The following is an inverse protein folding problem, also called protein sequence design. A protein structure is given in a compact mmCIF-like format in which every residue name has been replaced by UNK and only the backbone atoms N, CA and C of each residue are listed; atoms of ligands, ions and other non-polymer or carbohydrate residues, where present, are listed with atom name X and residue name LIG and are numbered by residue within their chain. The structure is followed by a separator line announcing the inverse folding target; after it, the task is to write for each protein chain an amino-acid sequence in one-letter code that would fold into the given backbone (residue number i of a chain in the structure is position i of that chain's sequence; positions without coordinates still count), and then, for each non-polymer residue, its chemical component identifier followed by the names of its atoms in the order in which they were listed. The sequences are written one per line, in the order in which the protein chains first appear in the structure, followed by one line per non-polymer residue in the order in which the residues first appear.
data_IF_656833232406
#
_entry.id   IF_656833232406
#
_cell.length_a   1.000
_cell.length_b   1.000
_cell.length_c   1.000
_cell.angle_alpha   90.00
_cell.angle_beta   90.00
_cell.angle_gamma   90.00
#
_symmetry.space_group_name_H-M   'P 1'
#
loop_
_entity.id
_entity.type
_entity.pdbx_description
1 polymer ?
#
# COMPACT_ATOMS: atom_id res chain seq x y z
N UNK A 1 -3.85 -28.62 -9.86
CA UNK A 1 -3.50 -27.16 -9.66
C UNK A 1 -4.59 -26.32 -9.84
N UNK A 2 -5.58 -25.94 -8.86
CA UNK A 2 -6.81 -25.22 -9.10
C UNK A 2 -6.74 -23.86 -9.39
N UNK A 3 -5.44 -23.26 -9.69
CA UNK A 3 -5.23 -21.72 -9.64
C UNK A 3 -5.19 -21.67 -11.63
N UNK A 4 -5.91 -22.78 -12.31
CA UNK A 4 -6.41 -22.27 -13.94
C UNK A 4 -7.23 -21.41 -14.24
N UNK A 5 -8.22 -21.14 -12.63
CA UNK A 5 -9.44 -20.72 -13.43
C UNK A 5 -9.90 -19.66 -12.50
N UNK A 6 -8.28 -18.80 -12.12
CA UNK A 6 -8.37 -17.72 -11.35
C UNK A 6 -7.44 -16.80 -12.22
N UNK A 7 -8.46 -15.43 -12.50
CA UNK A 7 -7.46 -14.27 -12.96
C UNK A 7 -6.58 -13.45 -11.44
N UNK A 8 -5.07 -13.94 -11.77
CA UNK A 8 -4.00 -13.38 -10.82
C UNK A 8 -2.84 -13.05 -11.31
N UNK A 9 -2.82 -11.69 -10.67
CA UNK A 9 -1.11 -11.26 -10.79
C UNK A 9 -0.03 -12.05 -11.27
N UNK A 10 0.53 -12.02 -11.20
CA UNK A 10 1.70 -13.07 -11.35
C UNK A 10 2.66 -11.95 -10.73
N UNK A 11 3.46 -12.07 -9.64
CA UNK A 11 4.22 -11.28 -8.60
C UNK A 11 5.53 -11.68 -9.66
N UNK A 12 6.38 -10.15 -9.60
CA UNK A 12 7.92 -10.42 -10.02
C UNK A 12 8.92 -9.19 -9.25
N UNK A 13 9.94 -9.34 -8.96
CA UNK A 13 10.56 -8.85 -8.22
C UNK A 13 11.44 -7.13 -8.97
N UNK A 14 10.96 -5.94 -8.58
CA UNK A 14 11.38 -4.67 -9.55
C UNK A 14 12.45 -4.09 -9.16
N UNK A 15 13.08 -5.18 -8.47
CA UNK A 15 14.42 -4.80 -7.52
C UNK A 15 15.53 -5.45 -8.77
N UNK A 16 14.92 -6.70 -9.51
CA UNK A 16 15.52 -6.76 -10.93
C UNK A 16 16.25 -5.87 -11.82
N UNK A 17 17.04 -6.28 -12.30
CA UNK A 17 17.83 -4.99 -13.07
C UNK A 17 16.85 -4.70 -14.37
N UNK A 18 16.87 -5.59 -15.14
CA UNK A 18 16.06 -5.80 -15.87
C UNK A 18 14.39 -4.69 -15.81
N UNK A 19 13.64 -5.51 -14.81
CA UNK A 19 12.45 -4.75 -14.40
C UNK A 19 12.61 -3.51 -13.62
N UNK A 20 13.70 -3.33 -12.83
CA UNK A 20 13.83 -2.28 -12.86
C UNK A 20 13.74 -0.89 -13.69
N UNK A 21 14.80 -1.56 -14.52
CA UNK A 21 14.72 -0.15 -15.72
C UNK A 21 13.58 -0.28 -15.79
N UNK A 22 12.56 -1.15 -16.48
CA UNK A 22 11.56 -1.44 -17.58
C UNK A 22 10.63 -0.24 -16.41
N UNK A 23 10.37 -0.67 -15.10
CA UNK A 23 9.48 -0.02 -14.43
C UNK A 23 9.66 1.44 -14.52
N UNK A 24 11.09 1.91 -14.07
CA UNK A 24 11.32 3.35 -14.18
C UNK A 24 11.38 4.21 -15.91
N UNK A 25 11.52 3.71 -16.78
CA UNK A 25 11.17 3.92 -18.14
C UNK A 25 9.72 4.33 -17.96
N UNK A 26 8.92 2.81 -17.63
CA UNK A 26 7.11 3.26 -17.65
C UNK A 26 6.56 4.15 -16.59
N UNK A 27 6.74 4.27 -15.55
CA UNK A 27 6.52 5.46 -14.92
C UNK A 27 7.06 6.76 -15.27
N UNK A 28 7.89 7.17 -16.16
CA UNK A 28 8.01 8.47 -17.30
C UNK A 28 7.14 8.37 -18.11
N UNK A 29 7.06 7.25 -18.82
CA UNK A 29 6.12 7.07 -19.72
C UNK A 29 4.80 7.35 -19.77
N UNK A 30 4.03 6.68 -18.52
CA UNK A 30 2.50 6.68 -17.75
C UNK A 30 2.87 8.55 -17.53
N UNK A 31 3.76 8.77 -17.25
CA UNK A 31 3.06 10.84 -16.79
C UNK A 31 3.50 11.62 -17.58
N UNK A 32 4.59 11.28 -19.01
CA UNK A 32 4.32 11.81 -20.14
C UNK A 32 2.99 11.86 -21.19
N UNK A 33 3.12 10.19 -21.05
CA UNK A 33 1.19 10.36 -21.54
C UNK A 33 -0.20 10.99 -21.04
N UNK A 34 0.20 11.51 -20.15
CA UNK A 34 -1.10 11.49 -19.24
C UNK A 34 -0.93 13.15 -18.43
N UNK A 35 -0.49 14.02 -19.04
CA UNK A 35 -0.36 15.29 -19.10
C UNK A 35 -1.39 16.14 -18.03
N UNK A 36 -2.46 15.97 -18.00
CA UNK A 36 -3.17 15.81 -16.67
C UNK A 36 -3.16 15.33 -15.50
N UNK A 37 -2.42 14.40 -15.30
CA UNK A 37 -1.83 13.82 -13.70
C UNK A 37 -1.05 14.25 -13.13
N UNK A 38 -1.67 14.73 -12.04
CA UNK A 38 -0.81 16.03 -11.13
C UNK A 38 0.04 15.08 -9.59
N UNK A 39 -0.66 14.28 -9.36
CA UNK A 39 -0.22 12.89 -8.31
C UNK A 39 -0.37 11.95 -8.90
N UNK A 40 0.73 10.97 -8.89
CA UNK A 40 0.90 9.29 -8.61
C UNK A 40 1.36 9.88 -7.05
N UNK A 41 0.07 8.42 -6.83
CA UNK A 41 -0.10 7.88 -5.95
C UNK A 41 0.18 6.27 -6.30
N UNK A 42 1.19 5.69 -5.17
CA UNK A 42 2.01 4.74 -5.05
C UNK A 42 0.88 3.58 -4.14
N UNK A 43 0.23 2.31 -4.43
CA UNK A 43 0.02 1.32 -3.33
C UNK A 43 0.94 0.66 -2.74
N UNK A 44 1.78 0.15 -3.58
CA UNK A 44 3.12 -0.51 -3.38
C UNK A 44 4.33 0.01 -4.56
N UNK A 45 5.32 -0.25 -3.69
CA UNK A 45 6.84 -0.09 -4.57
C UNK A 45 7.69 -1.00 -5.01
N UNK A 46 7.31 -2.15 -4.71
CA UNK A 46 8.13 -3.16 -5.10
C UNK A 46 7.75 -4.92 -5.55
N UNK A 47 6.29 -4.84 -4.67
CA UNK A 47 5.30 -6.13 -4.79
C UNK A 47 3.89 -6.23 -5.55
N UNK A 48 3.55 -7.16 -5.54
CA UNK A 48 2.38 -6.94 -6.06
C UNK A 48 1.09 -7.75 -5.32
N UNK A 49 0.06 -7.31 -5.01
CA UNK A 49 -1.26 -8.14 -4.19
C UNK A 49 -1.61 -9.20 -5.48
N UNK A 50 -1.71 -10.24 -5.11
CA UNK A 50 -2.78 -10.97 -6.02
C UNK A 50 -4.36 -11.31 -5.82
N UNK A 51 -5.27 -10.92 -6.59
CA UNK A 51 -6.17 -10.90 -6.39
C UNK A 51 -7.32 -12.40 -6.99
N UNK A 52 -7.89 -12.83 -6.24
CA UNK A 52 -8.82 -14.31 -6.14
C UNK A 52 -10.26 -13.97 -6.71
N UNK A 53 -10.72 -14.36 -7.59
CA UNK A 53 -12.08 -14.36 -7.67
C UNK A 53 -12.52 -15.52 -7.19
N UNK A 54 -14.16 -15.07 -6.64
CA UNK A 54 -15.19 -16.30 -6.73
C UNK A 54 -15.63 -16.85 -8.22
N UNK A 55 -16.22 -17.63 -8.24
CA UNK A 55 -16.99 -17.80 -9.54
C UNK A 55 -18.10 -16.98 -10.41
N UNK A 56 -18.87 -16.29 -9.29
CA UNK A 56 -19.15 -14.94 -9.68
C UNK A 56 -18.03 -13.82 -10.38
N UNK A 57 -17.01 -14.31 -10.22
CA UNK A 57 -15.92 -13.05 -10.48
C UNK A 57 -15.93 -11.55 -9.51
N UNK A 58 -16.15 -12.09 -8.58
CA UNK A 58 -16.27 -11.09 -7.25
C UNK A 58 -14.83 -11.51 -6.18
N UNK A 59 -13.84 -10.54 -6.06
CA UNK A 59 -13.02 -10.62 -5.77
C UNK A 59 -12.73 -11.05 -4.18
N UNK A 60 -12.49 -12.27 -3.85
CA UNK A 60 -13.11 -12.87 -2.57
C UNK A 60 -11.70 -12.92 -1.58
N UNK A 61 -10.46 -12.59 -2.01
CA UNK A 61 -9.08 -13.00 -1.59
C UNK A 61 -8.41 -12.06 -2.43
N UNK A 62 -7.79 -10.82 -1.49
CA UNK A 62 -6.46 -10.39 -1.72
C UNK A 62 -4.81 -10.87 -0.70
N UNK A 63 -4.25 -11.40 -1.81
CA UNK A 63 -3.03 -12.26 -0.96
C UNK A 63 -1.66 -10.90 -1.00
N UNK A 64 -1.28 -10.37 -0.13
CA UNK A 64 -0.43 -9.19 -0.20
C UNK A 64 0.79 -9.76 -0.14
N UNK A 65 1.58 -9.62 -0.90
CA UNK A 65 3.13 -10.18 -0.28
C UNK A 65 3.88 -8.81 -0.70
N UNK A 66 4.08 -8.69 1.14
CA UNK A 66 4.59 -7.66 1.60
C UNK A 66 5.94 -8.02 1.38
N UNK A 67 6.57 -6.65 1.43
CA UNK A 67 8.23 -6.61 1.31
C UNK A 67 9.08 -7.33 1.86
N UNK A 68 8.50 -8.04 3.03
CA UNK A 68 9.24 -9.19 4.29
C UNK A 68 9.16 -10.31 3.48
N UNK A 69 8.22 -10.83 2.24
CA UNK A 69 8.42 -12.38 1.36
C UNK A 69 8.72 -11.80 -0.01
N UNK A 70 8.98 -10.68 0.19
CA UNK A 70 10.16 -10.54 -1.62
C UNK A 70 11.09 -11.22 -1.45
N UNK A 71 11.49 -12.27 -2.01
CA UNK A 71 12.51 -13.35 -1.79
C UNK A 71 13.14 -13.67 -3.37
N UNK A 72 13.44 -12.56 -4.29
CA UNK A 72 13.70 -13.32 -5.36
C UNK A 72 15.10 -13.59 -5.37
N UNK A 73 15.78 -14.07 -6.22
CA UNK A 73 17.30 -14.77 -5.95
C UNK A 73 18.08 -13.61 -6.18
N UNK A 74 17.91 -12.53 -7.15
CA UNK A 74 18.85 -11.35 -7.35
C UNK A 74 19.00 -10.84 -5.88
N UNK A 75 17.38 -10.28 -5.04
CA UNK A 75 17.81 -9.70 -3.51
C UNK A 75 18.47 -10.82 -2.56
N UNK A 76 17.60 -11.95 -2.76
CA UNK A 76 18.41 -12.79 -1.73
C UNK A 76 20.18 -12.72 -1.46
N UNK A 77 20.68 -13.00 -2.87
CA UNK A 77 22.09 -12.64 -3.09
C UNK A 77 23.16 -11.58 -2.57
N UNK A 78 22.14 -10.39 -2.31
CA UNK A 78 22.40 -8.94 -1.95
C UNK A 78 22.03 -9.08 -0.80
N UNK A 79 21.43 -9.51 0.08
CA UNK A 79 21.09 -9.61 1.71
C UNK A 79 22.27 -10.79 2.33
N UNK A 80 23.20 -11.42 1.04
CA UNK A 80 23.96 -12.83 1.94
C UNK A 80 25.11 -11.71 1.64
N UNK A 81 25.47 -11.03 0.81
CA UNK A 81 26.63 -10.49 0.23
C UNK A 81 26.81 -9.65 1.52
N UNK A 82 25.81 -8.61 1.94
CA UNK A 82 25.78 -7.73 2.83
C UNK A 82 25.73 -8.28 4.28
N UNK A 83 25.43 -9.25 4.69
CA UNK A 83 25.07 -9.48 6.16
C UNK A 83 26.40 -10.85 6.34
N UNK A 84 26.57 -11.30 5.37
CA UNK A 84 27.82 -12.57 5.46
C UNK A 84 27.56 -13.56 5.67
N UNK A 85 26.08 -14.14 5.46
CA UNK A 85 25.62 -15.71 5.76
C UNK A 85 24.71 -16.20 4.84
N UNK A 86 24.59 -17.19 4.62
CA UNK A 86 23.20 -16.97 3.84
C UNK A 86 21.59 -17.29 4.21
N UNK A 87 21.61 -16.92 3.60
CA UNK A 87 19.55 -16.64 3.86
C UNK A 87 18.50 -17.85 4.12
N UNK A 88 17.87 -17.82 5.22
CA UNK A 88 16.98 -18.69 5.63
C UNK A 88 15.82 -18.59 5.56
N UNK A 89 14.84 -19.05 4.90
CA UNK A 89 12.86 -18.72 5.33
C UNK A 89 12.61 -18.11 6.77
N UNK A 90 12.99 -19.14 7.46
CA UNK A 90 12.43 -18.74 8.89
C UNK A 90 13.06 -17.69 9.40
N UNK A 91 14.09 -16.82 8.72
CA UNK A 91 14.77 -15.36 8.79
C UNK A 91 13.16 -14.13 8.54
N UNK A 92 12.56 -14.57 7.86
CA UNK A 92 11.46 -13.74 7.35
C UNK A 92 10.40 -13.73 8.31
N UNK A 93 10.07 -14.50 9.44
CA UNK A 93 8.83 -15.30 10.60
C UNK A 93 9.48 -15.52 11.72
N UNK A 94 10.52 -15.54 11.58
CA UNK A 94 11.90 -15.21 13.01
C UNK A 94 11.28 -16.53 13.82
N UNK A 95 11.82 -17.88 13.09
CA UNK A 95 10.89 -18.66 13.25
C UNK A 95 9.53 -18.84 13.83
N UNK A 96 8.59 -18.57 13.17
CA UNK A 96 7.27 -18.42 13.82
C UNK A 96 6.85 -17.32 15.14
N UNK A 97 7.86 -16.51 15.59
CA UNK A 97 7.91 -16.01 16.92
C UNK A 97 8.12 -13.89 16.23
N UNK A 98 7.77 -13.98 15.13
CA UNK A 98 7.85 -12.16 14.66
C UNK A 98 6.44 -11.68 15.00
N UNK A 99 5.93 -12.36 15.68
CA UNK A 99 4.76 -11.17 16.57
C UNK A 99 4.99 -11.24 18.14
N UNK A 100 5.77 -12.21 18.38
CA UNK A 100 5.77 -12.27 19.92
C UNK A 100 6.87 -11.11 20.79
N UNK A 101 6.09 -10.63 21.67
CA UNK A 101 6.14 -9.53 22.38
C UNK A 101 7.20 -10.11 23.58
N UNK A 102 7.08 -11.11 24.27
CA UNK A 102 7.87 -11.70 25.10
C UNK A 102 9.14 -12.35 24.61
N UNK A 103 9.35 -12.28 23.30
CA UNK A 103 10.69 -12.68 22.75
C UNK A 103 11.43 -11.07 22.27
N UNK A 104 12.73 -11.48 22.13
CA UNK A 104 13.72 -10.62 21.77
C UNK A 104 13.52 -11.15 19.88
N UNK A 105 13.41 -10.51 19.01
CA UNK A 105 14.15 -10.96 17.92
C UNK A 105 14.91 -11.59 18.10
N UNK A 106 15.43 -12.34 16.82
CA UNK A 106 16.73 -12.89 16.31
C UNK A 106 17.41 -12.07 15.40
N UNK A 107 18.86 -12.05 15.38
CA UNK A 107 19.65 -11.38 14.91
C UNK A 107 19.34 -12.01 13.13
N UNK A 108 18.58 -13.08 13.01
CA UNK A 108 19.03 -13.06 11.53
C UNK A 108 17.60 -12.08 11.21
N UNK A 109 16.57 -12.27 11.60
CA UNK A 109 15.49 -11.28 11.40
C UNK A 109 15.46 -9.88 11.56
N UNK A 110 16.11 -9.46 12.24
CA UNK A 110 16.64 -8.04 12.39
C UNK A 110 17.58 -7.40 11.46
N UNK A 111 18.15 -8.49 10.88
CA UNK A 111 19.45 -7.84 9.49
C UNK A 111 18.13 -8.33 8.29
N UNK A 112 17.40 -8.99 8.42
CA UNK A 112 16.04 -9.02 7.19
C UNK A 112 15.78 -7.93 6.97
N UNK A 113 15.08 -7.69 8.02
CA UNK A 113 14.12 -6.74 8.25
C UNK A 113 14.77 -5.18 7.78
N UNK A 114 15.58 -4.95 8.21
CA UNK A 114 16.50 -3.87 8.33
C UNK A 114 16.87 -3.59 6.53
N UNK A 115 17.62 -4.81 6.20
CA UNK A 115 17.99 -4.59 4.81
C UNK A 115 16.34 -4.60 3.73
N UNK A 116 15.31 -5.17 3.87
CA UNK A 116 14.11 -5.31 3.30
C UNK A 116 13.73 -3.68 3.30
N UNK A 117 13.99 -3.03 4.47
CA UNK A 117 13.69 -1.63 4.95
C UNK A 117 14.16 -0.68 3.90
N UNK A 118 15.57 -0.44 3.43
CA UNK A 118 16.39 0.12 2.87
C UNK A 118 16.52 -0.27 1.86
N UNK A 119 16.07 -1.18 1.17
CA UNK A 119 15.91 -1.80 -0.26
C UNK A 119 14.39 -0.67 -0.66
N UNK A 120 13.40 -0.97 -0.19
CA UNK A 120 12.13 -0.82 -0.10
C UNK A 120 12.47 1.00 -0.20
N UNK A 121 12.91 1.95 0.78
CA UNK A 121 13.14 3.06 0.94
C UNK A 121 13.79 3.27 -0.28
N UNK A 122 14.95 2.93 -1.05
CA UNK A 122 15.95 3.35 -1.67
C UNK A 122 15.04 2.98 -3.18
N UNK A 123 14.31 2.01 -3.31
CA UNK A 123 13.46 2.13 -4.61
C UNK A 123 12.45 2.98 -4.70
N UNK A 124 12.23 3.13 -3.44
CA UNK A 124 11.14 4.28 -3.34
C UNK A 124 11.22 5.67 -3.29
N UNK A 125 12.41 5.95 -2.86
CA UNK A 125 13.20 7.54 -3.40
C UNK A 125 13.31 7.65 -4.76
N UNK A 126 14.02 6.43 -5.46
CA UNK A 126 13.69 6.77 -6.70
C UNK A 126 12.66 7.14 -7.90
N UNK A 127 11.65 6.40 -7.35
CA UNK A 127 10.23 6.41 -8.10
C UNK A 127 9.63 7.95 -7.37
N UNK A 128 9.81 8.22 -6.67
CA UNK A 128 9.47 9.92 -6.03
C UNK A 128 10.34 10.60 -6.56
N UNK A 129 11.35 10.71 -6.94
CA UNK A 129 12.52 11.69 -7.87
C UNK A 129 11.98 11.39 -8.89
N UNK A 130 11.55 10.79 -9.43
CA UNK A 130 10.92 10.66 -11.18
C UNK A 130 9.96 11.58 -11.07
N UNK A 131 9.21 10.89 -10.07
CA UNK A 131 7.16 11.44 -10.76
C UNK A 131 7.68 13.25 -10.31
N UNK A 132 8.54 13.85 -9.28
CA UNK A 132 8.86 14.92 -9.04
C UNK A 132 9.75 15.70 -10.41
N UNK A 133 10.57 15.11 -11.09
CA UNK A 133 11.33 15.29 -12.43
C UNK A 133 10.17 15.55 -13.59
N UNK A 134 9.37 14.89 -13.47
CA UNK A 134 7.89 14.88 -14.05
C UNK A 134 7.15 15.57 -13.90
N UNK A 135 7.20 16.51 -12.79
CA UNK A 135 6.44 17.70 -12.20
C UNK A 135 5.26 17.19 -11.50
N UNK A 136 5.07 15.86 -10.75
CA UNK A 136 3.51 15.50 -10.56
C UNK A 136 3.96 15.30 -8.63
N UNK A 137 3.00 15.53 -7.65
CA UNK A 137 3.19 15.00 -6.55
C UNK A 137 3.71 13.52 -6.19
N UNK A 138 4.00 12.80 -5.30
CA UNK A 138 4.08 11.40 -5.08
C UNK A 138 2.62 11.15 -3.83
N UNK A 139 2.26 10.36 -3.74
CA UNK A 139 1.55 9.83 -2.61
C UNK A 139 1.70 8.64 -2.39
N UNK A 140 1.99 8.06 -1.38
CA UNK A 140 1.48 6.60 -0.74
C UNK A 140 0.16 6.35 -0.17
N UNK A 141 0.02 5.25 -0.48
CA UNK A 141 -1.55 4.90 -0.15
C UNK A 141 -0.75 3.54 1.07
N UNK A 142 -1.09 3.94 2.04
CA UNK A 142 -1.00 3.09 4.02
C UNK A 142 -2.32 2.18 4.09
N UNK A 143 -1.83 0.96 3.53
CA UNK A 143 -3.43 0.20 3.29
C UNK A 143 -3.51 -0.73 4.91
N UNK A 144 -5.02 -1.73 5.43
CA UNK A 144 -4.88 -1.59 6.60
C UNK A 144 -3.66 -2.84 7.27
N UNK A 145 -2.93 -3.63 6.41
CA UNK A 145 -2.13 -4.37 6.98
C UNK A 145 -0.73 -3.27 6.02
N UNK A 146 -0.32 -2.94 6.94
CA UNK A 146 0.94 -1.91 6.33
C UNK A 146 1.78 -2.78 5.49
N UNK A 147 2.03 -2.62 4.16
CA UNK A 147 3.23 -3.09 3.86
C UNK A 147 3.98 -2.14 2.79
N UNK A 148 5.00 -2.15 2.52
CA UNK A 148 5.79 -1.15 1.89
C UNK A 148 7.14 -0.65 2.96
N UNK A 149 7.23 1.02 3.28
CA UNK A 149 8.04 1.48 4.16
C UNK A 149 6.81 1.56 5.50
N UNK A 150 8.01 1.91 6.19
CA UNK A 150 7.22 1.70 8.07
C UNK A 150 7.44 3.32 8.20
N UNK A 151 5.76 4.14 7.77
CA UNK A 151 6.08 5.50 8.30
C UNK A 151 6.83 6.43 9.21
N UNK A 152 7.00 5.39 10.33
CA UNK A 152 7.66 5.73 11.70
C UNK A 152 9.03 5.31 11.90
N UNK A 153 9.88 4.60 10.91
CA UNK A 153 10.91 4.30 10.76
C UNK A 153 12.15 5.66 10.22
N UNK A 154 13.29 5.91 10.18
CA UNK A 154 14.07 6.31 9.94
C UNK A 154 14.14 6.72 8.65
N UNK A 155 14.22 5.64 7.52
CA UNK A 155 14.17 5.26 6.40
C UNK A 155 13.10 6.19 5.47
N UNK A 156 12.00 5.98 5.84
CA UNK A 156 10.79 6.43 5.74
C UNK A 156 10.90 8.03 5.01
N UNK A 157 11.38 8.80 6.08
CA UNK A 157 11.90 10.17 6.03
C UNK A 157 12.85 10.57 4.84
N UNK A 158 13.92 9.56 4.20
CA UNK A 158 14.73 9.65 3.09
C UNK A 158 13.74 9.60 1.87
N UNK A 159 12.80 9.05 1.66
CA UNK A 159 12.15 8.54 0.47
C UNK A 159 10.99 10.24 -0.08
N UNK A 160 10.86 10.79 0.35
CA UNK A 160 10.46 12.70 -0.12
C UNK A 160 8.88 12.34 -0.29
N UNK A 161 8.24 11.60 -0.04
CA UNK A 161 6.45 11.99 -0.20
C UNK A 161 5.90 13.46 -0.31
N UNK A 162 5.26 13.88 -0.88
CA UNK A 162 4.80 14.72 -0.65
C UNK A 162 3.10 14.20 0.54
N UNK A 163 2.78 13.21 0.30
CA UNK A 163 1.39 12.94 1.08
C UNK A 163 1.73 11.42 1.40
N UNK A 164 0.90 10.94 2.31
CA UNK A 164 0.38 10.12 2.90
C UNK A 164 -1.52 9.43 2.36
N UNK A 165 -1.74 8.23 2.35
CA UNK A 165 -3.19 8.42 2.91
C UNK A 165 -3.47 6.95 2.96
N UNK A 166 -4.44 6.88 4.37
CA UNK A 166 -4.72 5.79 4.53
C UNK A 166 -6.49 5.66 4.65
N UNK A 167 -6.74 4.54 5.48
CA UNK A 167 -8.15 4.15 5.18
C UNK A 167 -8.79 4.55 6.93
N UNK A 168 -10.26 5.31 7.06
CA UNK A 168 -10.50 5.74 7.77
C UNK A 168 -11.13 4.57 8.77
N UNK A 169 -11.48 3.61 8.19
CA UNK A 169 -12.24 1.77 8.82
C UNK A 169 -12.28 1.93 10.34
N UNK A 170 -11.13 2.76 10.96
CA UNK A 170 -10.82 3.06 12.50
C UNK A 170 -10.29 4.42 13.07
N UNK A 171 -10.68 4.95 13.60
CA UNK A 171 -9.73 5.76 15.02
C UNK A 171 -8.51 5.74 15.13
N UNK A 172 -7.96 4.74 15.54
CA UNK A 172 -6.83 4.63 15.49
C UNK A 172 -5.63 4.90 14.12
N UNK A 173 -6.28 3.60 12.93
CA UNK A 173 -5.73 4.23 11.84
C UNK A 173 -5.75 5.47 11.32
N UNK A 174 -6.77 6.38 11.55
CA UNK A 174 -6.22 7.85 11.33
C UNK A 174 -5.47 8.77 12.13
N UNK A 175 -5.50 8.26 13.12
CA UNK A 175 -4.78 8.86 14.19
C UNK A 175 -3.30 8.55 13.74
N UNK A 176 -2.94 7.35 13.52
CA UNK A 176 -1.63 7.23 12.83
C UNK A 176 -1.32 8.09 11.77
N UNK A 177 -1.86 8.00 11.01
CA UNK A 177 -2.16 8.79 9.89
C UNK A 177 -1.55 9.71 10.05
N UNK A 178 -2.60 10.73 10.65
CA UNK A 178 -2.10 12.47 10.62
C UNK A 178 -0.24 12.20 11.85
N UNK A 179 -0.08 11.20 12.47
CA UNK A 179 1.53 11.32 13.16
C UNK A 179 2.08 11.02 12.27
N UNK A 180 2.35 11.33 11.24
CA UNK A 180 3.54 10.85 9.92
C UNK A 180 3.48 11.94 9.58
N UNK A 181 5.41 11.83 10.21
CA UNK A 181 6.37 13.21 9.99
C UNK A 181 6.70 13.32 8.36
N UNK A 182 7.02 14.61 7.63
CA UNK A 182 8.18 14.56 7.24
C UNK A 182 7.32 14.42 5.40
N UNK A 183 5.40 14.71 5.02
CA UNK A 183 4.92 15.00 4.46
C UNK A 183 3.96 16.69 4.56
N UNK A 184 3.97 16.96 3.39
CA UNK A 184 3.13 18.05 3.55
C UNK A 184 1.71 17.78 3.89
N UNK A 185 0.93 17.15 3.24
CA UNK A 185 -0.23 16.88 4.10
C UNK A 185 -0.66 15.28 4.15
N UNK A 186 -1.79 15.16 5.14
CA UNK A 186 -2.62 13.70 5.28
C UNK A 186 -3.85 13.79 4.72
N UNK A 187 -4.21 12.65 4.15
CA UNK A 187 -5.14 12.09 3.45
C UNK A 187 -5.72 10.49 3.99
N UNK A 188 -7.46 10.65 4.65
CA UNK A 188 -8.03 9.42 5.05
C UNK A 188 -9.03 9.05 3.76
N UNK A 189 -8.72 7.86 3.15
CA UNK A 189 -9.59 7.22 2.58
C UNK A 189 -10.73 7.22 2.77
N UNK A 190 -11.97 7.80 2.87
CA UNK A 190 -13.43 7.37 3.03
C UNK A 190 -14.10 5.99 2.21
N UNK A 191 -14.82 5.40 3.20
CA UNK A 191 -15.21 3.78 2.40
C UNK A 191 -13.90 3.23 1.71
N UNK A 192 -13.90 1.69 2.17
CA UNK A 192 -13.16 1.09 2.05
C UNK A 192 -13.61 0.30 1.01
N UNK A 193 -12.95 -0.13 0.15
CA UNK A 193 -12.22 -1.24 0.31
C UNK A 193 -12.23 -2.54 0.04
N UNK A 194 -13.35 -3.34 -0.06
CA UNK A 194 -13.98 -4.82 -1.04
C UNK A 194 -15.09 -3.96 -1.50
N UNK A 195 -14.94 -3.28 -2.87
CA UNK A 195 -15.66 -2.51 -3.82
C UNK A 195 -16.70 -4.25 -4.65
N UNK A 196 -16.41 -5.10 -4.72
CA UNK A 196 -17.50 -5.82 -4.54
C UNK A 196 -18.75 -6.56 -3.49
N UNK A 197 -17.66 -6.27 -2.16
CA UNK A 197 -18.57 -6.75 -1.34
C UNK A 197 -19.34 -5.70 -0.97
N UNK A 198 -19.52 -4.39 -1.22
CA UNK A 198 -20.06 -2.64 -0.80
C UNK A 198 -21.11 -2.89 -1.77
N UNK A 199 -20.56 -2.81 -3.12
CA UNK A 199 -21.56 -2.70 -4.09
C UNK A 199 -21.87 -3.77 -5.09
N UNK A 200 -23.05 -4.34 -4.56
CA UNK A 200 -23.40 -5.33 -5.43
C UNK A 200 -24.49 -5.26 -5.18
N UNK A 201 -25.77 -5.82 -5.97
CA UNK A 201 -27.13 -6.34 -6.08
C UNK A 201 -27.52 -6.63 -4.55
N UNK A 202 -28.38 -6.11 -4.01
CA UNK A 202 -28.97 -5.99 -2.34
C UNK A 202 -27.82 -5.89 -1.39
N UNK A 203 -26.83 -4.88 -1.70
CA UNK A 203 -25.44 -4.04 -0.72
C UNK A 203 -26.66 -3.02 -0.39
N UNK A 204 -25.89 -2.20 0.55
CA UNK A 204 -26.35 -0.95 1.09
C UNK A 204 -24.90 0.13 1.56
N UNK A 205 -24.26 0.14 0.35
CA UNK A 205 -23.13 1.19 0.28
C UNK A 205 -23.61 2.51 1.00
N UNK A 206 -24.54 2.84 0.91
CA UNK A 206 -25.17 4.22 1.92
C UNK A 206 -25.21 3.77 3.08
N UNK A 207 -25.68 3.35 3.77
CA UNK A 207 -25.52 2.59 5.19
C UNK A 207 -24.28 2.58 5.56
N UNK A 208 -23.29 1.28 4.88
CA UNK A 208 -21.67 1.64 5.23
C UNK A 208 -20.96 2.77 5.47
N UNK A 209 -21.34 3.97 3.81
CA UNK A 209 -20.69 4.90 4.11
C UNK A 209 -21.24 6.31 5.50
N UNK A 210 -22.59 5.76 5.78
CA UNK A 210 -22.77 6.54 7.04
C UNK A 210 -22.15 6.12 8.36
N UNK A 211 -21.58 4.53 8.94
CA UNK A 211 -21.25 3.87 9.26
C UNK A 211 -19.75 4.54 9.42
N UNK A 212 -19.13 4.48 8.08
CA UNK A 212 -17.57 4.75 8.06
C UNK A 212 -17.50 6.23 8.43
N UNK A 213 -18.38 7.13 7.72
CA UNK A 213 -18.53 9.15 8.10
C UNK A 213 -18.70 9.40 9.45
N UNK A 214 -19.30 8.22 10.33
CA UNK A 214 -19.09 8.13 12.00
C UNK A 214 -17.81 8.36 12.67
N UNK A 215 -17.25 7.37 12.08
CA UNK A 215 -16.07 7.15 12.69
C UNK A 215 -14.70 7.97 12.21
N UNK A 216 -14.73 8.12 10.83
CA UNK A 216 -14.12 8.98 10.63
C UNK A 216 -14.27 10.28 10.98
N UNK A 217 -15.54 10.77 11.33
CA UNK A 217 -15.68 12.29 11.86
C UNK A 217 -15.48 12.43 13.63
N UNK A 218 -15.94 11.15 13.92
CA UNK A 218 -14.95 11.23 15.80
C UNK A 218 -13.73 11.01 15.53
N UNK A 219 -12.86 10.53 14.68
CA UNK A 219 -11.42 10.50 14.65
C UNK A 219 -10.78 12.05 14.48
N UNK A 220 -11.06 12.90 13.28
CA UNK A 220 -10.75 13.82 12.98
C UNK A 220 -10.90 15.20 13.56
N UNK A 221 -11.78 14.92 14.88
CA UNK A 221 -12.20 15.83 15.92
C UNK A 221 -11.50 15.87 16.97
N UNK A 222 -10.65 14.52 17.07
CA UNK A 222 -9.80 14.20 17.98
C UNK A 222 -8.22 14.81 17.41
N UNK A 223 -7.95 13.79 16.18
CA UNK A 223 -6.87 14.32 15.36
C UNK A 223 -6.99 14.98 14.08
N UNK A 224 -6.53 15.78 13.32
CA UNK A 224 -7.42 16.25 11.87
C UNK A 224 -6.50 15.26 11.19
N UNK A 225 -6.66 15.47 9.81
CA UNK A 225 -6.12 15.54 8.61
C UNK A 225 -6.55 16.57 7.21
N UNK A 226 -5.29 16.65 6.62
CA UNK A 226 -5.52 17.86 5.94
C UNK A 226 -6.84 17.49 4.99
N UNK A 227 -6.73 16.14 4.34
CA UNK A 227 -7.82 15.65 3.04
C UNK A 227 -8.72 14.71 3.68
N UNK A 228 -9.76 14.57 3.03
CA UNK A 228 -10.55 13.18 3.08
C UNK A 228 -11.08 12.83 1.72
N UNK A 229 -10.95 11.92 1.44
CA UNK A 229 -11.38 11.35 -0.26
C UNK A 229 -12.18 9.92 -0.09
N UNK A 230 -12.67 9.55 -1.19
CA UNK A 230 -13.25 8.61 -1.69
C UNK A 230 -11.73 7.88 -2.14
N UNK A 231 -12.45 6.28 -1.49
CA UNK A 231 -11.42 5.55 -1.95
C UNK A 231 -11.98 4.31 -3.15
N UNK A 232 -11.79 4.43 -4.31
CA UNK A 232 -12.69 3.10 -4.62
C UNK A 232 -12.71 2.97 -5.97
N UNK A 233 -13.29 2.05 -6.66
CA UNK A 233 -13.36 2.47 -8.38
C UNK A 233 -14.79 2.98 -8.73
N UNK A 234 -14.35 4.28 -9.00
CA UNK A 234 -15.89 4.74 -9.36
C UNK A 234 -16.89 4.30 -10.22
N UNK A 235 -16.33 4.29 -11.18
CA UNK A 235 -17.13 2.88 -12.05
C UNK A 235 -18.52 2.25 -11.49
N UNK A 236 -18.36 1.34 -9.83
CA UNK A 236 -19.02 0.62 -9.38
C UNK A 236 -19.64 1.57 -9.07
N UNK A 237 -19.19 2.67 -7.63
CA UNK A 237 -19.99 3.58 -7.12
C UNK A 237 -21.03 4.21 -7.71
N UNK A 238 -20.47 4.58 -9.18
CA UNK A 238 -21.70 5.17 -10.45
C UNK A 238 -22.77 4.85 -10.54
N UNK A 239 -22.50 3.04 -9.75
CA UNK A 239 -24.24 2.21 -9.79
C UNK A 239 -25.12 2.84 -8.93
N UNK A 240 -24.32 3.20 -8.04
CA UNK A 240 -25.55 3.21 -7.05
C UNK A 240 -25.78 5.02 -6.62
N UNK A 241 -26.30 5.99 -7.38
CA UNK A 241 -26.76 7.53 -7.55
C UNK A 241 -27.03 7.53 -5.67
N UNK A 242 -27.26 7.29 -5.28
CA UNK A 242 -27.50 7.77 -3.48
C UNK A 242 -26.43 7.88 -2.65
N UNK A 243 -25.41 6.87 -3.19
CA UNK A 243 -24.46 6.84 -2.46
C UNK A 243 -23.30 7.61 -2.89
N UNK A 244 -23.34 7.97 -4.05
CA UNK A 244 -22.88 9.30 -4.48
C UNK A 244 -23.19 11.08 -3.89
N UNK A 245 -24.16 10.58 -3.95
CA UNK A 245 -25.31 11.82 -3.31
C UNK A 245 -24.82 12.23 -1.78
N UNK A 246 -24.77 10.90 -1.36
CA UNK A 246 -24.43 10.77 0.09
C UNK A 246 -22.83 11.20 0.29
N UNK A 247 -21.82 10.68 -0.13
CA UNK A 247 -20.81 11.25 -0.28
C UNK A 247 -20.57 12.65 -0.43
N UNK A 248 -20.47 13.49 -1.66
CA UNK A 248 -21.20 14.72 -1.59
C UNK A 248 -21.85 15.40 -0.78
N UNK A 249 -22.08 15.03 0.14
CA UNK A 249 -22.76 15.74 1.10
C UNK A 249 -22.11 15.68 2.48
N UNK A 250 -21.14 15.43 2.52
CA UNK A 250 -20.32 15.34 3.73
C UNK A 250 -19.15 15.57 3.40
#
# INVERSE_FOLDING_TARGET
NGWTNFEHQITFDVRQPKTHKYSMERLRKFIAEHPYVNVIRYTTFFHQFTLIFDELKREKFVDWYGYSASVSPYILNQFEQEVGYKFRPEYIIDQGYYNNQYRVPSREYRDFQAFQRREVAKLAKEMVDITHECGCEAMMFLGDHWIGTEPFMPEFKTIGLDAVVGSVGNGSTLRLISDIEGVKYTEGRFLPYFFPDTFHEGGDPVREAKENWVTARRAILRKPIDRIGYGGYLKLALQFPEFVDYVESV
#
